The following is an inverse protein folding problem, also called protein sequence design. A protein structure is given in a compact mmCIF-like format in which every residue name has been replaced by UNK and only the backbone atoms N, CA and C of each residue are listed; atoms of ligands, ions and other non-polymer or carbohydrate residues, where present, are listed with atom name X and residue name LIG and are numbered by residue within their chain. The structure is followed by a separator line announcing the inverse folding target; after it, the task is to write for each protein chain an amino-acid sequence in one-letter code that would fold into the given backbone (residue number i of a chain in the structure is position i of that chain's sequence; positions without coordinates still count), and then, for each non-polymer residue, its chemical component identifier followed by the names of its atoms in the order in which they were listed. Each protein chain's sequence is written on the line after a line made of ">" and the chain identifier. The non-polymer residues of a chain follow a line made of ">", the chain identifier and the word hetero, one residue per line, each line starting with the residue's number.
data_IF_097066156818
#
_entry.id   IF_097066156818
#
_cell.length_a   1.000
_cell.length_b   1.000
_cell.length_c   1.000
_cell.angle_alpha   90.00
_cell.angle_beta   90.00
_cell.angle_gamma   90.00
#
_symmetry.space_group_name_H-M   'P 1'
#
loop_
_entity.id
_entity.type
_entity.pdbx_description
1 polymer ?
#
# COMPACT_ATOMS: atom_id res chain seq x y z
N UNK A 1 -10.15 15.16 32.88
CA UNK A 1 -9.12 15.38 33.57
C UNK A 1 -9.22 13.99 34.88
N UNK A 2 -8.94 12.78 34.84
CA UNK A 2 -9.07 11.64 35.64
C UNK A 2 -8.01 12.07 36.89
N UNK A 3 -8.59 12.06 37.81
CA UNK A 3 -8.12 12.61 39.07
C UNK A 3 -7.45 11.42 39.79
N UNK A 4 -6.10 11.13 39.98
CA UNK A 4 -5.13 10.56 40.68
C UNK A 4 -5.42 9.09 39.36
N UNK A 5 -4.36 9.38 38.31
CA UNK A 5 -4.10 7.76 37.31
C UNK A 5 -2.82 7.19 37.90
N UNK A 6 -3.45 5.87 38.29
CA UNK A 6 -2.59 4.67 38.89
C UNK A 6 -2.29 3.62 37.57
N UNK A 7 -2.46 3.99 36.62
CA UNK A 7 -1.36 3.73 35.45
C UNK A 7 -1.25 4.42 34.66
N UNK A 8 -0.38 3.81 33.51
CA UNK A 8 0.89 4.23 32.36
C UNK A 8 0.06 4.55 30.78
N UNK A 9 -0.94 3.94 30.56
CA UNK A 9 -2.14 3.93 29.56
C UNK A 9 -2.38 4.81 29.03
N UNK A 10 -2.33 5.52 27.56
CA UNK A 10 -3.33 7.08 27.44
C UNK A 10 -4.27 6.45 27.03
N UNK A 11 -4.98 7.95 27.97
CA UNK A 11 -6.48 7.97 27.57
C UNK A 11 -6.42 9.04 26.54
N UNK A 12 -7.34 8.88 25.51
CA UNK A 12 -7.68 9.94 24.59
C UNK A 12 -8.85 10.91 25.30
N UNK A 13 -9.10 11.95 24.48
CA UNK A 13 -9.63 13.04 24.32
C UNK A 13 -10.49 12.29 22.84
N UNK A 14 -12.17 13.06 23.16
CA UNK A 14 -12.66 12.51 22.57
C UNK A 14 -12.15 13.33 20.90
N UNK A 15 -12.17 12.84 19.56
CA UNK A 15 -11.96 13.14 18.25
C UNK A 15 -13.13 12.74 17.64
N UNK A 16 -13.29 14.20 16.80
CA UNK A 16 -14.04 14.11 15.32
C UNK A 16 -13.58 13.15 14.46
N UNK A 17 -12.12 13.13 14.03
CA UNK A 17 -11.61 12.31 12.60
C UNK A 17 -11.66 11.41 12.70
N UNK A 18 -11.92 9.98 12.87
CA UNK A 18 -12.41 8.93 12.78
C UNK A 18 -14.22 8.81 12.31
N UNK A 19 -14.69 9.85 12.48
CA UNK A 19 -16.12 10.15 12.03
C UNK A 19 -15.70 10.64 10.42
N UNK A 20 -15.18 11.56 10.71
CA UNK A 20 -14.89 12.43 9.24
C UNK A 20 -14.04 11.35 8.08
N UNK A 21 -13.30 10.97 8.78
CA UNK A 21 -12.45 10.05 7.67
C UNK A 21 -13.61 8.70 7.48
N UNK A 22 -14.32 7.98 7.92
CA UNK A 22 -15.15 7.49 8.20
C UNK A 22 -16.69 7.47 6.29
N UNK A 23 -16.53 9.07 7.01
CA UNK A 23 -17.69 9.80 5.90
C UNK A 23 -16.40 9.69 4.30
N UNK A 24 -15.72 10.14 4.93
CA UNK A 24 -14.23 10.46 3.58
C UNK A 24 -14.24 9.00 2.73
N UNK A 25 -14.19 8.18 3.43
CA UNK A 25 -13.79 7.01 2.43
C UNK A 25 -15.09 6.42 1.78
N UNK A 26 -16.45 6.28 2.40
CA UNK A 26 -17.67 6.48 2.21
C UNK A 26 -18.10 6.88 0.98
N UNK A 27 -17.50 8.50 0.66
CA UNK A 27 -17.68 9.29 -0.15
C UNK A 27 -16.66 8.76 -1.44
N UNK A 28 -15.46 8.29 -0.95
CA UNK A 28 -14.42 7.81 -2.03
C UNK A 28 -14.66 6.80 -2.58
N UNK A 29 -15.33 5.43 -2.07
CA UNK A 29 -15.86 4.74 -2.43
C UNK A 29 -16.61 4.61 -3.57
N UNK A 30 -17.79 5.37 -2.97
CA UNK A 30 -18.83 5.98 -3.95
C UNK A 30 -18.46 6.50 -5.26
N UNK A 31 -17.72 7.46 -5.27
CA UNK A 31 -17.03 8.35 -6.43
C UNK A 31 -16.04 7.37 -6.97
N UNK A 32 -15.68 5.98 -6.61
CA UNK A 32 -14.72 4.98 -7.61
C UNK A 32 -15.67 4.19 -8.25
N UNK A 33 -16.77 3.56 -7.38
CA UNK A 33 -17.99 3.06 -8.21
C UNK A 33 -18.39 4.15 -9.50
N UNK A 34 -18.72 5.04 -9.42
CA UNK A 34 -19.21 5.95 -9.73
C UNK A 34 -18.51 6.25 -11.30
N UNK A 35 -17.32 6.25 -11.34
CA UNK A 35 -16.27 6.76 -12.17
C UNK A 35 -16.13 5.14 -13.16
N UNK A 36 -16.40 4.08 -12.18
CA UNK A 36 -16.34 2.84 -12.98
C UNK A 36 -17.45 2.78 -13.67
N UNK A 37 -18.83 2.86 -14.01
CA UNK A 37 -19.82 3.13 -14.34
C UNK A 37 -20.36 4.75 -14.96
N UNK A 38 -19.69 5.03 -16.43
CA UNK A 38 -19.75 5.90 -17.01
C UNK A 38 -21.29 6.11 -17.63
N UNK A 39 -21.85 5.27 -17.87
CA UNK A 39 -23.39 4.87 -18.06
C UNK A 39 -24.16 5.57 -17.26
N UNK A 40 -24.08 5.75 -16.14
CA UNK A 40 -25.19 6.19 -15.17
C UNK A 40 -25.14 7.26 -14.18
N UNK A 41 -23.89 7.75 -14.22
CA UNK A 41 -23.59 9.10 -13.21
C UNK A 41 -23.05 10.24 -13.76
N UNK A 42 -22.99 10.04 -15.45
CA UNK A 42 -22.53 11.27 -15.98
C UNK A 42 -20.97 12.05 -15.20
N UNK A 43 -20.58 13.29 -15.01
CA UNK A 43 -19.52 13.90 -15.15
C UNK A 43 -19.61 14.16 -13.15
N UNK A 44 -20.79 13.50 -12.83
CA UNK A 44 -20.78 13.58 -10.88
C UNK A 44 -19.91 12.82 -10.19
N UNK A 45 -19.05 11.84 -10.83
CA UNK A 45 -18.05 11.05 -10.04
C UNK A 45 -16.76 12.21 -9.97
N UNK A 46 -16.34 13.21 -10.62
CA UNK A 46 -15.50 13.98 -9.81
C UNK A 46 -15.70 14.24 -9.09
N UNK A 47 -16.75 15.49 -8.90
CA UNK A 47 -16.73 16.43 -7.52
C UNK A 47 -16.95 15.02 -6.37
N UNK A 48 -17.57 13.92 -6.33
CA UNK A 48 -18.15 12.93 -5.33
C UNK A 48 -16.49 12.41 -5.14
N UNK A 49 -16.13 11.49 -6.28
CA UNK A 49 -14.87 11.36 -6.09
C UNK A 49 -13.67 12.47 -5.18
N UNK A 50 -13.80 13.39 -6.13
CA UNK A 50 -12.61 14.85 -5.39
C UNK A 50 -12.81 15.09 -4.06
N UNK A 51 -14.12 15.19 -3.85
CA UNK A 51 -14.63 15.36 -2.13
C UNK A 51 -13.99 14.36 -1.29
N UNK A 52 -14.38 13.13 -1.57
CA UNK A 52 -13.74 11.92 -0.96
C UNK A 52 -12.55 11.78 -0.66
N UNK A 53 -11.71 12.45 -1.54
CA UNK A 53 -10.10 12.13 -1.62
C UNK A 53 -9.17 13.18 -0.51
N UNK A 54 -10.31 14.55 -1.10
CA UNK A 54 -9.70 15.48 -0.20
C UNK A 54 -10.55 15.48 1.38
N UNK A 55 -11.31 15.04 1.66
CA UNK A 55 -11.88 14.47 2.61
C UNK A 55 -10.79 13.37 3.79
N UNK A 56 -10.17 12.24 3.27
CA UNK A 56 -9.26 11.21 3.19
C UNK A 56 -8.04 12.05 3.84
N UNK A 57 -7.21 12.73 2.60
CA UNK A 57 -6.53 13.78 3.24
C UNK A 57 -6.31 14.64 4.14
N UNK A 58 -7.41 15.46 4.81
CA UNK A 58 -7.45 16.07 6.02
C UNK A 58 -7.73 15.58 6.50
N UNK A 59 -8.20 14.30 7.14
CA UNK A 59 -8.38 13.37 8.09
C UNK A 59 -7.17 12.56 8.29
N UNK A 60 -6.18 12.35 7.21
CA UNK A 60 -4.97 11.20 7.69
C UNK A 60 -4.00 12.56 7.93
N UNK A 61 -4.00 13.90 7.89
CA UNK A 61 -2.97 14.84 8.39
C UNK A 61 -3.22 15.14 9.44
N UNK A 62 -4.67 15.49 9.75
CA UNK A 62 -5.15 15.68 11.10
C UNK A 62 -4.88 14.54 12.36
N UNK A 63 -5.08 13.85 11.70
CA UNK A 63 -5.15 12.97 12.70
C UNK A 63 -3.36 12.35 13.41
N UNK A 64 -2.75 12.21 11.75
CA UNK A 64 -0.89 12.06 12.53
C UNK A 64 -0.69 13.16 12.97
N UNK A 65 -0.99 14.24 12.81
CA UNK A 65 -0.55 15.73 13.43
C UNK A 65 -0.91 15.15 15.04
N UNK A 66 -1.91 15.19 15.26
CA UNK A 66 -2.50 14.75 17.03
C UNK A 66 -1.67 13.81 17.53
N UNK A 67 -1.31 12.71 16.92
CA UNK A 67 -0.52 11.65 17.28
C UNK A 67 0.91 12.33 17.48
N UNK A 68 1.73 12.72 16.64
CA UNK A 68 2.86 13.71 17.14
C UNK A 68 2.74 14.81 18.04
N UNK A 69 1.66 15.49 18.16
CA UNK A 69 1.48 16.00 19.44
C UNK A 69 1.28 15.92 20.75
N UNK A 70 0.22 14.70 20.83
CA UNK A 70 0.49 13.86 21.74
C UNK A 70 1.75 13.40 22.43
N UNK A 71 2.28 12.89 21.48
CA UNK A 71 3.90 12.51 21.61
C UNK A 71 4.88 13.23 22.50
N UNK A 72 4.87 14.74 21.55
CA UNK A 72 5.58 16.02 22.08
C UNK A 72 4.71 16.40 23.73
N UNK A 73 3.56 16.12 23.98
CA UNK A 73 2.76 16.26 25.79
C UNK A 73 3.48 15.38 26.49
N UNK A 74 3.58 14.13 26.17
CA UNK A 74 4.44 13.44 27.13
C UNK A 74 3.81 12.03 26.68
N UNK A 75 2.25 11.86 26.26
CA UNK A 75 1.37 11.00 26.83
C UNK A 75 2.00 9.32 25.99
N UNK A 76 3.12 9.50 25.35
CA UNK A 76 3.95 8.20 25.13
C UNK A 76 4.86 7.71 25.70
N UNK A 77 3.60 7.09 26.98
CA UNK A 77 4.48 6.19 28.24
C UNK A 77 5.75 5.16 27.06
N UNK A 78 6.23 4.56 28.11
CA UNK A 78 7.40 3.40 27.84
C UNK A 78 6.01 2.48 27.23
N UNK A 79 5.46 1.99 28.03
CA UNK A 79 4.23 0.76 27.75
C UNK A 79 2.91 1.06 26.60
N UNK A 80 2.77 2.65 26.23
CA UNK A 80 2.46 3.05 25.06
C UNK A 80 2.98 2.80 23.78
N UNK A 81 3.98 3.31 24.14
CA UNK A 81 5.56 2.83 23.29
C UNK A 81 5.56 1.66 22.51
N UNK A 82 5.48 0.49 23.92
CA UNK A 82 5.44 -0.97 23.31
C UNK A 82 4.13 -1.04 22.60
N UNK A 83 3.25 -0.98 23.09
CA UNK A 83 1.79 -1.12 22.40
C UNK A 83 1.73 -0.54 20.76
N UNK A 84 2.49 0.40 20.62
CA UNK A 84 2.38 1.22 19.35
C UNK A 84 3.03 0.44 18.10
N UNK A 85 4.43 -0.08 18.70
CA UNK A 85 5.31 -0.97 18.14
C UNK A 85 4.73 -2.59 17.67
N UNK A 86 3.88 -2.81 18.95
CA UNK A 86 3.24 -4.30 18.66
C UNK A 86 1.71 -3.56 17.25
N UNK A 87 1.19 -2.44 17.31
CA UNK A 87 0.44 -2.43 16.42
C UNK A 87 0.61 -2.24 15.34
N UNK A 88 1.75 -1.86 14.90
CA UNK A 88 2.56 -1.48 13.60
C UNK A 88 3.11 -2.87 12.80
N UNK A 89 3.74 -3.93 13.74
CA UNK A 89 4.10 -5.30 13.69
C UNK A 89 2.78 -6.29 12.94
N UNK A 90 2.02 -5.63 13.73
CA UNK A 90 0.05 -6.39 13.45
C UNK A 90 0.03 -6.31 12.44
N UNK A 91 0.30 -4.75 12.10
CA UNK A 91 -0.30 -3.75 10.64
C UNK A 91 0.95 -4.57 9.15
N UNK A 92 2.16 -4.68 9.24
CA UNK A 92 3.03 -5.08 8.78
C UNK A 92 2.43 -6.69 8.33
N UNK A 93 2.55 -7.58 9.69
CA UNK A 93 1.87 -9.00 9.17
C UNK A 93 0.80 -8.79 8.00
N UNK A 94 -0.53 -8.15 8.64
CA UNK A 94 -1.54 -7.93 7.81
C UNK A 94 -1.25 -7.53 6.22
N UNK A 95 -0.37 -6.39 5.60
CA UNK A 95 0.08 -6.72 4.58
C UNK A 95 0.86 -7.53 4.12
N UNK A 96 1.25 -8.39 4.81
CA UNK A 96 2.54 -9.48 4.51
C UNK A 96 1.07 -10.70 4.20
N UNK A 97 0.24 -10.65 4.48
CA UNK A 97 -1.17 -11.08 4.23
C UNK A 97 -1.84 -11.23 2.90
N UNK A 98 -2.10 -9.91 3.23
CA UNK A 98 -2.70 -9.07 1.89
C UNK A 98 -1.48 -9.69 0.60
N UNK A 99 -0.39 -9.21 0.52
CA UNK A 99 0.37 -10.22 -0.53
C UNK A 99 0.25 -11.03 -0.80
N UNK A 100 0.20 -12.32 -0.08
CA UNK A 100 -0.04 -13.73 0.41
C UNK A 100 -1.24 -13.91 -1.10
N UNK A 101 -2.30 -13.19 -1.02
CA UNK A 101 -3.37 -13.32 -1.67
C UNK A 101 -2.80 -13.36 -3.40
N UNK A 102 -2.00 -12.34 -3.71
CA UNK A 102 -1.59 -11.94 -4.70
C UNK A 102 -0.63 -13.12 -5.57
N UNK A 103 0.08 -13.57 -4.59
CA UNK A 103 0.99 -14.43 -4.69
C UNK A 103 0.61 -16.08 -5.42
N UNK A 104 -0.80 -16.27 -3.77
CA UNK A 104 -1.35 -17.60 -4.42
C UNK A 104 -1.46 -17.12 -6.06
N UNK A 105 -2.80 -16.39 -6.11
CA UNK A 105 -3.08 -16.02 -7.32
C UNK A 105 -2.18 -16.31 -8.55
N UNK A 106 -0.74 -15.79 -8.46
CA UNK A 106 0.01 -16.14 -9.73
C UNK A 106 0.52 -17.47 -9.39
N UNK A 107 1.20 -17.91 -8.40
CA UNK A 107 1.65 -19.51 -8.13
C UNK A 107 0.40 -20.38 -8.86
N UNK A 108 -0.55 -19.75 -8.55
CA UNK A 108 -2.16 -21.29 -8.99
C UNK A 108 -2.02 -20.94 -10.44
N UNK A 109 -2.01 -19.80 -10.97
CA UNK A 109 -1.74 -19.81 -12.56
C UNK A 109 -0.11 -19.81 -13.48
N UNK A 110 0.53 -20.16 -12.43
CA UNK A 110 2.40 -20.15 -13.13
C UNK A 110 2.42 -21.88 -12.91
N UNK A 111 1.68 -22.51 -12.11
CA UNK A 111 1.79 -24.01 -12.07
C UNK A 111 0.73 -24.75 -12.59
N UNK A 112 -0.39 -24.19 -12.41
CA UNK A 112 -1.25 -24.62 -13.36
C UNK A 112 -1.79 -23.97 -14.21
N UNK A 113 -1.09 -24.03 -15.50
CA UNK A 113 -2.01 -22.93 -16.59
C UNK A 113 -3.11 -23.09 -16.96
N UNK A 114 -3.69 -22.56 -17.75
CA UNK A 114 -5.31 -22.80 -18.02
C UNK A 114 -4.95 -22.53 -19.63
N UNK A 115 -5.58 -23.00 -20.45
CA UNK A 115 -5.43 -23.24 -21.78
C UNK A 115 -6.63 -21.96 -22.55
N UNK A 116 -5.39 -20.81 -22.99
CA UNK A 116 -5.69 -19.21 -23.01
C UNK A 116 -5.48 -19.86 -24.69
N UNK A 117 -6.44 -19.45 -25.30
CA UNK A 117 -6.09 -18.97 -26.88
C UNK A 117 -7.13 -17.08 -26.55
N UNK A 118 -5.30 -16.85 -27.80
CA UNK A 118 -5.52 -15.63 -28.13
C UNK A 118 -6.45 -15.13 -29.62
N UNK A 119 -7.69 -14.79 -29.76
CA UNK A 119 -8.06 -14.63 -30.93
C UNK A 119 -7.68 -13.65 -31.30
N UNK A 120 -7.26 -13.12 -32.56
CA UNK A 120 -6.90 -11.48 -33.29
C UNK A 120 -8.50 -11.16 -33.84
N UNK A 121 -8.80 -10.18 -33.47
CA UNK A 121 -9.87 -9.19 -33.99
C UNK A 121 -9.25 -7.60 -34.72
N UNK A 122 -10.13 -7.16 -35.60
CA UNK A 122 -9.68 -6.06 -36.05
C UNK A 122 -9.52 -4.99 -35.37
N UNK A 123 -10.02 -5.21 -33.74
CA UNK A 123 -9.85 -4.29 -33.19
C UNK A 123 -9.46 -4.32 -31.84
N UNK A 124 -8.22 -5.51 -32.04
CA UNK A 124 -7.48 -5.89 -31.02
C UNK A 124 -7.99 -6.90 -30.22
N UNK A 125 -7.26 -7.97 -30.56
CA UNK A 125 -7.95 -9.47 -29.87
C UNK A 125 -7.82 -9.71 -28.48
N UNK A 126 -8.92 -10.84 -28.06
CA UNK A 126 -9.05 -10.85 -26.42
C UNK A 126 -8.85 -12.66 -26.41
N UNK A 127 -8.41 -12.62 -25.20
CA UNK A 127 -8.10 -14.05 -24.35
C UNK A 127 -9.40 -14.62 -24.33
N UNK A 128 -9.35 -15.81 -24.87
CA UNK A 128 -10.66 -17.07 -24.49
C UNK A 128 -10.04 -18.05 -23.45
N UNK A 129 -10.65 -18.15 -22.72
CA UNK A 129 -10.73 -19.32 -21.49
C UNK A 129 -10.95 -20.46 -22.14
N UNK A 130 -10.34 -21.98 -22.46
CA UNK A 130 -10.90 -22.54 -22.85
C UNK A 130 -10.92 -24.01 -22.22
N UNK A 131 -11.08 -23.75 -20.93
CA UNK A 131 -11.34 -24.79 -19.69
C UNK A 131 -12.50 -25.53 -20.05
N UNK A 132 -12.53 -27.00 -19.82
CA UNK A 132 -13.53 -27.79 -20.21
C UNK A 132 -13.79 -28.39 -21.70
N UNK A 133 -13.10 -27.80 -22.64
CA UNK A 133 -12.96 -28.08 -23.96
C UNK A 133 -12.07 -29.88 -24.53
N UNK A 134 -12.73 -30.27 -24.83
CA UNK A 134 -11.66 -31.67 -25.71
C UNK A 134 -10.43 -31.24 -26.22
N UNK A 135 -9.52 -31.14 -25.26
CA UNK A 135 -7.89 -31.08 -26.32
C UNK A 135 -7.41 -30.43 -25.83
N UNK A 136 -8.03 -28.52 -25.21
CA UNK A 136 -7.73 -27.49 -24.69
C UNK A 136 -6.61 -27.67 -23.55
N UNK A 137 -6.49 -28.38 -22.99
CA UNK A 137 -5.31 -28.97 -21.55
C UNK A 137 -4.13 -28.79 -22.49
N UNK A 138 -3.88 -29.28 -23.98
CA UNK A 138 -2.62 -29.47 -24.75
C UNK A 138 -1.62 -27.64 -24.70
N UNK A 139 -2.53 -26.83 -24.72
CA UNK A 139 -2.42 -25.54 -25.01
C UNK A 139 -2.05 -24.69 -23.77
N UNK A 140 -2.17 -25.67 -22.54
CA UNK A 140 -1.88 -24.66 -21.14
C UNK A 140 -0.26 -24.43 -21.27
N UNK A 141 0.09 -23.55 -21.37
CA UNK A 141 1.63 -22.92 -20.96
C UNK A 141 1.90 -21.73 -20.31
N UNK A 142 2.71 -21.69 -19.77
CA UNK A 142 2.92 -20.51 -18.71
C UNK A 142 4.56 -20.43 -19.34
N UNK A 143 4.88 -18.73 -19.66
CA UNK A 143 3.36 -17.72 -19.97
C UNK A 143 2.55 -18.23 -21.40
N UNK A 144 1.88 -17.43 -21.26
CA UNK A 144 0.64 -17.92 -22.11
C UNK A 144 1.44 -17.83 -23.53
N UNK A 145 1.05 -18.25 -24.81
CA UNK A 145 1.68 -17.66 -25.85
C UNK A 145 1.45 -16.61 -26.78
N UNK A 146 2.42 -15.88 -26.93
CA UNK A 146 2.35 -14.10 -27.19
C UNK A 146 2.77 -13.41 -25.77
N UNK A 147 2.54 -14.38 -25.09
CA UNK A 147 3.08 -13.23 -23.47
C UNK A 147 4.72 -12.79 -23.75
N UNK A 148 6.00 -12.26 -23.98
CA UNK A 148 7.02 -11.72 -23.85
C UNK A 148 7.33 -11.51 -22.46
N UNK A 149 8.44 -11.95 -21.99
CA UNK A 149 8.75 -11.80 -20.89
C UNK A 149 9.87 -10.90 -20.23
N UNK A 150 9.62 -9.92 -19.06
CA UNK A 150 10.56 -8.86 -18.84
C UNK A 150 11.82 -9.81 -18.87
N UNK A 151 13.00 -8.83 -19.48
CA UNK A 151 14.03 -9.74 -18.82
C UNK A 151 14.55 -9.54 -17.12
N UNK A 152 14.78 -10.55 -16.67
CA UNK A 152 14.95 -9.71 -14.93
C UNK A 152 16.36 -9.79 -14.61
N UNK A 153 17.33 -9.66 -15.56
CA UNK A 153 18.52 -8.83 -15.47
C UNK A 153 18.88 -7.92 -15.71
N UNK A 154 17.22 -6.46 -16.10
CA UNK A 154 17.36 -5.55 -17.09
C UNK A 154 16.85 -4.75 -15.57
N UNK A 155 15.92 -3.91 -15.82
CA UNK A 155 15.16 -3.26 -14.97
C UNK A 155 14.74 -3.81 -13.71
N UNK A 156 14.36 -5.23 -13.69
CA UNK A 156 13.78 -5.42 -12.41
C UNK A 156 15.58 -5.76 -11.08
N UNK A 157 16.26 -6.02 -12.05
CA UNK A 157 17.84 -5.94 -10.96
C UNK A 157 18.19 -4.83 -10.51
N UNK A 158 18.04 -3.99 -11.59
CA UNK A 158 18.53 -2.40 -11.13
C UNK A 158 17.82 -2.17 -10.33
N UNK A 159 16.60 -1.98 -10.13
CA UNK A 159 15.42 -1.83 -9.02
C UNK A 159 15.34 -2.64 -7.85
N UNK A 160 15.80 -3.93 -7.60
CA UNK A 160 16.26 -4.35 -7.03
C UNK A 160 17.63 -3.64 -5.71
N UNK A 161 18.45 -3.03 -6.79
CA UNK A 161 19.42 -2.76 -6.36
C UNK A 161 19.30 -1.85 -5.51
N UNK A 162 18.19 -0.35 -6.32
CA UNK A 162 18.07 0.68 -5.84
C UNK A 162 17.67 0.44 -4.25
N UNK A 163 16.34 -0.34 -4.39
CA UNK A 163 15.78 -0.49 -2.86
C UNK A 163 16.54 -1.43 -1.98
N UNK A 164 17.48 -2.25 -2.31
CA UNK A 164 18.68 -2.54 -1.35
C UNK A 164 19.36 -1.71 -0.63
N UNK A 165 19.81 -0.46 -1.84
CA UNK A 165 20.95 0.98 -1.15
C UNK A 165 19.71 1.49 -0.63
N UNK A 166 18.66 1.56 -0.94
CA UNK A 166 17.77 2.43 0.06
C UNK A 166 17.44 1.92 1.51
N UNK A 167 17.35 0.87 1.60
CA UNK A 167 17.12 -0.12 2.57
C UNK A 167 18.80 0.11 3.72
N UNK A 168 19.85 -0.18 3.36
CA UNK A 168 21.08 0.40 4.22
C UNK A 168 21.11 1.61 4.23
N UNK A 169 20.80 3.52 3.27
CA UNK A 169 20.98 4.42 3.65
C UNK A 169 20.33 4.33 5.05
N UNK A 170 18.78 3.95 4.89
CA UNK A 170 17.76 4.38 6.22
C UNK A 170 18.27 3.56 7.78
N UNK A 171 18.93 2.54 7.10
CA UNK A 171 19.48 2.02 8.28
C UNK A 171 21.17 2.65 8.81
N UNK A 172 21.84 3.45 8.07
CA UNK A 172 23.00 4.86 8.26
C UNK A 172 21.67 5.33 8.94
N UNK A 173 21.22 5.95 8.60
CA UNK A 173 20.64 7.27 9.37
C UNK A 173 19.65 6.60 10.88
N UNK A 174 19.24 5.72 11.05
CA UNK A 174 18.72 5.10 12.01
C UNK A 174 19.98 5.18 13.07
N UNK A 175 20.77 4.23 12.96
CA UNK A 175 22.13 4.54 13.44
C UNK A 175 22.91 5.84 14.19
N UNK A 176 22.66 7.01 13.11
CA UNK A 176 23.28 8.32 13.05
C UNK A 176 22.37 8.49 14.10
N UNK A 177 20.67 8.60 14.66
CA UNK A 177 19.81 9.04 15.46
C UNK A 177 20.26 8.28 16.84
N UNK A 178 20.35 7.14 17.20
CA UNK A 178 20.95 6.16 17.79
C UNK A 178 21.75 7.00 18.72
N UNK A 179 23.21 7.55 17.83
CA UNK A 179 24.69 8.18 18.33
C UNK A 179 24.54 9.80 18.32
N UNK A 180 23.18 10.10 18.24
CA UNK A 180 22.95 11.48 18.46
C UNK A 180 23.66 12.27 17.24
N UNK A 181 24.05 12.32 15.69
CA UNK A 181 24.17 12.49 14.72
C UNK A 181 23.05 12.84 13.82
N UNK A 182 22.82 13.75 14.18
CA UNK A 182 21.45 14.68 13.44
C UNK A 182 21.59 15.09 12.00
N UNK A 183 22.75 15.30 11.65
CA UNK A 183 23.50 15.24 9.91
C UNK A 183 23.19 14.63 9.19
N UNK A 184 24.02 13.24 9.69
CA UNK A 184 23.71 11.45 9.01
C UNK A 184 22.48 11.42 9.11
N UNK A 185 21.59 11.39 10.05
CA UNK A 185 20.76 11.14 10.09
C UNK A 185 19.65 12.42 8.70
N UNK A 186 19.71 13.04 8.85
CA UNK A 186 19.57 14.08 7.66
C UNK A 186 19.23 13.50 6.31
N UNK A 187 20.84 13.44 6.03
CA UNK A 187 21.67 13.02 4.88
C UNK A 187 20.99 11.47 4.37
N UNK A 188 21.20 10.66 5.59
CA UNK A 188 20.69 9.46 5.12
C UNK A 188 19.29 9.03 4.89
N UNK A 189 18.43 9.63 5.41
CA UNK A 189 16.86 10.18 5.39
C UNK A 189 16.34 10.42 3.79
N UNK A 190 17.06 11.53 3.30
CA UNK A 190 16.98 12.35 2.17
C UNK A 190 17.61 11.43 0.80
N UNK A 191 18.48 10.45 1.34
CA UNK A 191 18.89 9.53 -0.07
C UNK A 191 17.87 8.38 0.09
N UNK A 192 17.73 7.81 1.26
CA UNK A 192 16.64 6.68 0.88
C UNK A 192 15.00 7.54 0.16
N UNK A 193 15.10 8.65 0.76
CA UNK A 193 13.77 9.27 -0.23
C UNK A 193 13.90 10.09 -1.73
N UNK A 194 14.59 9.80 -2.13
CA UNK A 194 15.10 9.84 -3.11
C UNK A 194 15.29 8.68 -4.23
N UNK A 195 15.82 7.84 -3.30
CA UNK A 195 16.05 6.53 -4.07
C UNK A 195 14.85 5.58 -4.33
N UNK A 196 13.53 5.78 -3.08
CA UNK A 196 12.31 5.56 -3.19
C UNK A 196 11.84 6.15 -4.46
N UNK A 197 11.83 7.81 -4.60
CA UNK A 197 11.16 8.53 -6.05
C UNK A 197 11.81 7.56 -7.40
N UNK A 198 13.24 7.54 -7.08
CA UNK A 198 13.62 7.05 -8.31
C UNK A 198 13.48 5.47 -8.85
N UNK A 199 12.86 4.67 -7.49
CA UNK A 199 11.89 3.26 -7.86
C UNK A 199 11.04 3.30 -8.54
N UNK A 200 9.82 4.60 -8.10
CA UNK A 200 8.61 4.71 -8.83
C UNK A 200 8.81 5.01 -10.02
#
# INVERSE_FOLDING_TARGET
>A
MAGAKNHDYHILEPDIWPLIGSISALTFFVGMVMMMNDNFFDDAWKIVLGLGIAGMIATFFSWWKNVVDEAHAGDHTPVVQLHMRYGMILFIASEVMFFVGWFWAFFDFALFPQPLRFTATESGGFWENLIGQEGAAALATFPAQGIEVLDPFSLPLLNTLILLCSGTTVTWAHHALLHGDREGLKKGLWATILLGILFT
#
